data_IF_606326444461
#
_entry.id   IF_606326444461
#
_cell.length_a   1.000
_cell.length_b   1.000
_cell.length_c   1.000
_cell.angle_alpha   90.00
_cell.angle_beta   90.00
_cell.angle_gamma   90.00
#
_symmetry.space_group_name_H-M   'P 1'
#
loop_
_entity.id
_entity.type
_entity.pdbx_description
1 polymer ?
#
# COMPACT_ATOMS: atom_id res chain seq x y z
N UNK A 1 8.71 -10.20 4.76
CA UNK A 1 8.63 -10.05 6.36
C UNK A 1 9.06 -8.43 6.38
N UNK A 2 7.76 -8.47 7.18
CA UNK A 2 8.31 -7.15 7.95
C UNK A 2 8.05 -7.15 9.57
N UNK A 3 9.16 -6.84 10.11
CA UNK A 3 9.91 -7.60 11.38
C UNK A 3 10.06 -8.93 11.02
N UNK A 4 9.26 -9.70 11.98
CA UNK A 4 9.16 -11.24 12.38
C UNK A 4 8.13 -11.63 11.50
N UNK A 5 7.17 -10.84 10.95
CA UNK A 5 6.06 -11.19 10.60
C UNK A 5 6.25 -11.21 9.23
N UNK A 6 5.70 -12.77 8.31
CA UNK A 6 5.35 -13.19 6.76
C UNK A 6 3.84 -12.62 6.82
N UNK A 7 3.98 -11.68 5.84
CA UNK A 7 2.54 -11.05 5.05
C UNK A 7 3.21 -11.34 3.83
N UNK A 8 2.18 -12.10 3.35
CA UNK A 8 1.86 -12.59 1.85
C UNK A 8 0.61 -11.98 1.30
N UNK A 9 0.70 -11.45 0.11
CA UNK A 9 -0.70 -10.66 -0.56
C UNK A 9 -0.06 -10.51 -2.27
N UNK A 10 -1.29 -10.16 -2.98
CA UNK A 10 -0.65 -9.87 -4.44
C UNK A 10 -1.05 -8.47 -4.63
N UNK A 11 -0.64 -7.72 -5.36
CA UNK A 11 -0.72 -6.47 -5.51
C UNK A 11 -1.16 -6.34 -7.22
N UNK A 12 -2.51 -5.79 -7.05
CA UNK A 12 -3.10 -5.96 -8.54
C UNK A 12 -2.41 -5.03 -9.79
N UNK A 13 -1.88 -3.66 -9.81
CA UNK A 13 -1.05 -3.48 -10.79
C UNK A 13 0.08 -2.37 -10.11
N UNK A 14 0.51 -2.40 -11.07
CA UNK A 14 2.25 -1.70 -10.78
C UNK A 14 2.65 -0.93 -12.26
N UNK A 15 2.46 0.34 -11.87
CA UNK A 15 2.92 0.89 -13.37
C UNK A 15 4.65 1.93 -12.89
N UNK A 16 5.06 1.59 -14.59
CA UNK A 16 6.76 2.68 -13.99
C UNK A 16 5.92 3.59 -14.56
N UNK A 17 6.52 5.01 -13.85
CA UNK A 17 5.97 6.04 -13.90
C UNK A 17 7.67 7.19 -13.76
N UNK A 18 8.61 6.65 -13.92
CA UNK A 18 9.89 7.35 -14.52
C UNK A 18 11.32 5.80 -14.28
N UNK A 19 12.49 6.99 -14.54
CA UNK A 19 13.47 6.06 -14.10
C UNK A 19 13.35 5.82 -12.50
N UNK A 20 13.23 4.00 -12.05
CA UNK A 20 12.93 3.91 -11.22
C UNK A 20 12.41 4.63 -10.03
N UNK A 21 11.23 4.75 -10.73
CA UNK A 21 10.01 5.35 -9.63
C UNK A 21 8.47 4.61 -10.23
N UNK A 22 7.72 4.42 -9.45
CA UNK A 22 6.78 3.53 -9.50
C UNK A 22 5.62 3.55 -8.98
N UNK A 23 4.64 3.40 -9.31
CA UNK A 23 2.82 3.40 -9.18
C UNK A 23 2.21 2.28 -8.81
N UNK A 24 1.85 1.65 -7.51
CA UNK A 24 0.95 0.86 -7.44
C UNK A 24 -0.51 1.16 -7.36
N UNK A 25 -0.92 0.56 -7.98
CA UNK A 25 -3.07 0.74 -8.21
C UNK A 25 -3.62 -0.62 -7.21
N UNK A 26 -4.02 -0.33 -6.60
CA UNK A 26 -5.43 -1.41 -6.01
C UNK A 26 -6.33 -0.90 -6.36
N UNK A 27 -7.19 -2.10 -7.60
CA UNK A 27 -8.48 -1.74 -7.98
C UNK A 27 -9.55 -1.75 -7.18
N UNK A 28 -10.70 -0.81 -7.09
CA UNK A 28 -12.08 -0.79 -6.23
C UNK A 28 -12.88 -1.15 -6.70
N UNK A 29 -14.03 -1.55 -6.70
CA UNK A 29 -15.71 -1.78 -7.49
C UNK A 29 -16.59 -1.64 -6.35
N UNK A 30 -15.94 -1.07 -5.25
CA UNK A 30 -16.96 -0.61 -3.95
C UNK A 30 -16.69 0.80 -3.83
N UNK A 31 -17.52 1.37 -3.73
CA UNK A 31 -17.86 2.99 -2.95
C UNK A 31 -16.44 3.29 -2.33
N UNK A 32 -16.11 4.84 -3.09
CA UNK A 32 -14.90 5.59 -3.05
C UNK A 32 -15.45 5.85 -0.68
N UNK A 33 -14.09 5.28 -0.51
CA UNK A 33 -14.19 5.54 1.06
C UNK A 33 -13.04 6.99 1.47
N UNK A 34 -14.06 7.72 2.61
CA UNK A 34 -13.27 8.36 3.21
C UNK A 34 -13.07 8.65 4.83
N UNK A 35 -11.97 9.17 5.33
CA UNK A 35 -11.92 9.49 6.67
C UNK A 35 -11.01 8.33 6.80
N UNK A 36 -11.64 7.81 7.97
CA UNK A 36 -10.93 6.90 8.95
C UNK A 36 -11.14 5.70 8.03
N UNK A 37 -11.96 5.49 7.06
CA UNK A 37 -12.19 4.09 6.23
C UNK A 37 -11.08 4.07 5.11
N UNK A 38 -11.02 5.87 4.62
CA UNK A 38 -9.69 5.99 3.89
C UNK A 38 -8.49 5.64 4.40
N UNK A 39 -8.10 5.96 5.72
CA UNK A 39 -7.15 5.96 5.99
C UNK A 39 -6.53 4.33 6.76
N UNK A 40 -7.41 3.61 7.23
CA UNK A 40 -7.52 2.01 7.13
C UNK A 40 -6.86 1.00 6.30
N UNK A 41 -8.07 1.46 5.32
CA UNK A 41 -7.89 1.01 3.59
C UNK A 41 -6.23 1.43 3.26
N UNK A 42 -5.76 2.59 3.55
CA UNK A 42 -4.20 3.20 3.12
C UNK A 42 -3.02 2.16 3.52
N UNK A 43 -3.59 1.54 4.69
CA UNK A 43 -2.66 0.58 5.20
C UNK A 43 -2.27 -0.68 4.41
N UNK A 44 -3.25 -1.18 3.50
CA UNK A 44 -2.99 -2.15 2.13
C UNK A 44 -1.81 -1.53 1.53
N UNK A 45 -2.19 -0.14 0.69
CA UNK A 45 -1.04 0.61 -0.13
C UNK A 45 0.03 1.19 0.72
N UNK A 46 0.38 1.24 1.71
CA UNK A 46 1.49 1.05 2.41
C UNK A 46 2.42 -0.20 2.71
N UNK A 47 1.40 -1.38 2.63
CA UNK A 47 2.57 -3.00 2.48
C UNK A 47 2.70 -2.81 1.32
N UNK A 48 2.02 -2.76 -0.13
CA UNK A 48 2.07 -2.96 -1.03
C UNK A 48 3.44 -2.13 -1.95
N UNK A 49 3.26 -0.73 -1.62
CA UNK A 49 4.65 -0.06 -1.80
C UNK A 49 5.84 -0.58 -1.38
N UNK A 50 5.68 -0.65 -0.03
CA UNK A 50 6.67 -1.49 0.99
C UNK A 50 7.73 -2.41 0.32
N UNK A 51 6.42 -3.57 -0.07
CA UNK A 51 6.93 -4.71 -0.64
C UNK A 51 7.62 -4.68 -1.88
N UNK A 52 6.72 -3.95 -3.09
CA UNK A 52 7.28 -4.33 -4.63
C UNK A 52 8.86 -3.22 -4.40
N UNK A 53 8.83 -1.80 -3.23
CA UNK A 53 10.14 -1.62 -3.26
C UNK A 53 11.43 -1.91 -2.88
N UNK A 54 10.97 -3.31 -2.01
CA UNK A 54 12.17 -4.01 -1.83
C UNK A 54 12.50 -4.76 -2.55
N UNK A 55 11.32 -5.49 -3.53
CA UNK A 55 11.45 -6.60 -4.31
C UNK A 55 12.23 -5.92 -5.82
N UNK A 56 12.09 -4.55 -5.97
CA UNK A 56 13.34 -4.00 -7.10
C UNK A 56 14.04 -3.17 -6.20
N UNK A 57 14.36 -3.18 -5.12
CA UNK A 57 15.48 -2.39 -4.54
C UNK A 57 15.68 -1.23 -4.80
N UNK A 58 14.47 -0.28 -4.54
CA UNK A 58 15.04 0.81 -4.66
C UNK A 58 14.00 1.15 -3.48
N UNK A 59 14.26 2.87 -2.89
CA UNK A 59 13.37 3.82 -1.84
C UNK A 59 12.53 3.30 -1.58
N UNK A 60 11.55 3.40 -0.86
CA UNK A 60 10.36 3.13 -0.42
C UNK A 60 9.89 4.20 -1.05
N UNK A 61 9.85 5.50 -0.95
CA UNK A 61 9.84 7.33 -1.43
C UNK A 61 9.85 7.25 -3.14
N UNK A 62 10.36 6.15 -3.42
CA UNK A 62 9.90 6.05 -5.56
C UNK A 62 9.07 5.42 -5.55
N UNK A 63 8.10 4.87 -4.67
CA UNK A 63 7.07 3.92 -5.17
C UNK A 63 5.68 4.91 -3.98
N UNK A 64 4.95 5.54 -5.30
CA UNK A 64 3.74 5.92 -4.84
C UNK A 64 2.64 4.71 -5.04
N UNK A 65 1.36 5.50 -4.27
CA UNK A 65 0.36 4.13 -4.49
C UNK A 65 -1.19 4.47 -4.44
N UNK A 66 -1.85 4.43 -5.18
CA UNK A 66 -3.23 4.91 -5.39
C UNK A 66 -4.38 3.92 -5.67
N UNK A 67 -5.99 3.79 -5.11
CA UNK A 67 -6.73 3.58 -5.03
C UNK A 67 -7.52 4.09 -6.11
N UNK A 68 -8.04 3.08 -7.50
CA UNK A 68 -8.45 3.38 -8.83
C UNK A 68 -10.00 2.59 -8.03
N UNK A 69 -11.06 3.51 -8.03
CA UNK A 69 -12.48 2.82 -8.67
C UNK A 69 -12.88 3.06 -9.43
N UNK A 70 -13.34 1.88 -10.01
CA UNK A 70 -13.49 1.43 -11.49
C UNK A 70 -14.96 2.15 -11.78
N UNK A 71 -16.16 2.06 -10.89
CA UNK A 71 -17.58 2.25 -11.31
C UNK A 71 -17.23 3.90 -11.19
N UNK A 72 -16.71 4.67 -10.48
CA UNK A 72 -16.32 5.82 -10.36
C UNK A 72 -15.43 7.03 -11.12
N UNK A 73 -14.61 5.90 -11.89
CA UNK A 73 -14.00 6.09 -12.80
C UNK A 73 -12.53 7.12 -12.07
N UNK A 74 -12.70 6.78 -11.00
CA UNK A 74 -11.98 7.96 -9.84
C UNK A 74 -10.55 7.31 -9.32
N UNK A 75 -9.33 8.16 -9.39
CA UNK A 75 -8.45 7.83 -8.84
C UNK A 75 -7.91 8.05 -7.69
N UNK A 76 -7.82 8.01 -6.24
CA UNK A 76 -8.03 8.28 -5.04
C UNK A 76 -6.01 8.20 -4.38
N UNK A 77 -5.56 9.15 -4.19
CA UNK A 77 -4.52 8.76 -3.23
C UNK A 77 -4.24 9.28 -2.30
N UNK A 78 -3.96 8.73 -1.25
CA UNK A 78 -4.00 9.10 0.13
C UNK A 78 -2.73 9.85 -0.01
N UNK A 79 -2.73 11.26 1.14
CA UNK A 79 -1.90 12.11 1.05
C UNK A 79 -0.92 11.49 2.62
N UNK A 80 -1.25 10.55 3.25
CA UNK A 80 -0.90 10.41 4.85
C UNK A 80 -0.53 8.44 4.44
N UNK A 81 0.45 7.95 3.99
CA UNK A 81 0.74 6.86 3.91
C UNK A 81 1.55 6.24 4.12
N UNK A 82 0.62 5.12 5.28
CA UNK A 82 2.65 4.85 6.72
C UNK A 82 3.68 4.13 6.04
N UNK A 83 4.44 4.77 6.66
CA UNK A 83 6.04 3.89 6.43
C UNK A 83 6.15 2.74 7.00
N UNK A 84 7.47 2.28 6.72
CA UNK A 84 8.00 0.92 7.18
C UNK A 84 8.13 0.89 8.53
N UNK A 85 8.36 1.69 9.82
CA UNK A 85 8.30 2.11 10.88
C UNK A 85 7.00 2.00 11.42
N UNK A 86 5.71 2.85 10.99
CA UNK A 86 4.58 2.78 11.47
C UNK A 86 4.24 1.77 10.78
N UNK A 87 4.13 0.78 10.03
CA UNK A 87 3.92 -0.38 10.01
C UNK A 87 4.75 -1.86 10.72
N UNK A 88 5.57 -1.25 11.24
CA UNK A 88 6.27 -2.62 12.17
C UNK A 88 5.67 -2.01 13.38
N UNK A 89 4.82 -0.85 13.53
CA UNK A 89 4.87 -0.97 15.08
C UNK A 89 2.94 -0.86 14.96
N UNK A 90 2.41 -0.71 14.02
CA UNK A 90 1.21 -1.58 13.79
C UNK A 90 1.24 -3.45 13.73
N UNK A 91 2.18 -3.92 13.43
CA UNK A 91 1.84 -4.94 12.81
C UNK A 91 2.51 -5.94 14.51
N UNK A 92 3.10 -5.12 15.35
CA UNK A 92 3.80 -5.56 16.74
C UNK A 92 2.50 -5.94 17.85
N UNK A 93 1.30 -4.98 16.98
CA UNK A 93 0.10 -4.88 18.05
C UNK A 93 -1.01 -5.84 17.78
N UNK A 94 -1.07 -6.72 16.38
CA UNK A 94 -1.32 -8.11 16.09
C UNK A 94 -1.28 -9.15 16.84
N UNK A 95 -1.56 -9.96 17.84
CA UNK A 95 -1.71 -11.09 18.22
C UNK A 95 -1.03 -12.18 16.98
N UNK A 96 -0.22 -12.61 17.46
CA UNK A 96 0.36 -14.49 16.14
C UNK A 96 -0.51 -15.05 17.24
N UNK A 97 -1.78 -16.01 16.02
CA UNK A 97 -2.40 -16.89 16.28
C UNK A 97 -1.38 -18.04 16.40
N UNK A 98 -0.68 -19.02 16.99
CA UNK A 98 0.35 -20.18 16.70
C UNK A 98 -0.70 -21.13 16.32
#
# INVERSE_FOLDING_TARGET
MIDQTLIRGRIDAVYKTGPDQYEVIDWKTGKVKDGADLENAAIQLAMYRLAYAKLKSVPVTNVSAAFHYVSDNQTVRPADILDESDLKSLISKVPIEI
#
